data_IF_181804319871
#
_entry.id   IF_181804319871
#
_cell.length_a   1.000
_cell.length_b   1.000
_cell.length_c   1.000
_cell.angle_alpha   90.00
_cell.angle_beta   90.00
_cell.angle_gamma   90.00
#
_symmetry.space_group_name_H-M   'P 1'
#
loop_
_entity.id
_entity.type
_entity.pdbx_description
1 polymer ?
#
# COMPACT_ATOMS: atom_id res chain seq x y z
N UNK A 1 -21.22 -57.52 26.06
CA UNK A 1 -21.20 -56.74 25.55
C UNK A 1 -20.13 -55.69 25.74
N UNK A 2 -19.21 -54.96 24.70
CA UNK A 2 -18.10 -54.06 24.87
C UNK A 2 -18.82 -52.94 23.78
N UNK A 3 -18.82 -52.34 24.42
CA UNK A 3 -18.85 -50.39 24.12
C UNK A 3 -17.69 -50.11 23.26
N UNK A 4 -17.31 -49.87 22.69
CA UNK A 4 -16.58 -49.06 21.56
C UNK A 4 -17.11 -47.90 21.75
N UNK A 5 -16.27 -47.37 22.75
CA UNK A 5 -16.35 -45.48 22.17
C UNK A 5 -15.48 -45.13 21.19
N UNK A 6 -15.73 -44.88 20.55
CA UNK A 6 -14.71 -44.39 19.24
C UNK A 6 -15.24 -42.74 19.46
N UNK A 7 -13.85 -42.28 20.03
CA UNK A 7 -13.62 -40.57 20.02
C UNK A 7 -13.21 -39.75 18.81
N UNK A 8 -14.19 -39.52 18.65
CA UNK A 8 -14.00 -38.34 17.22
C UNK A 8 -13.25 -37.51 17.86
N UNK A 9 -11.49 -37.92 17.40
CA UNK A 9 -10.97 -36.15 17.72
C UNK A 9 -10.78 -35.72 15.84
N UNK A 10 -11.95 -34.24 16.65
CA UNK A 10 -11.87 -33.52 15.69
C UNK A 10 -10.70 -32.70 15.81
N UNK A 11 -9.67 -32.93 14.85
CA UNK A 11 -8.49 -31.98 14.35
C UNK A 11 -9.22 -30.13 14.01
N UNK A 12 -9.47 -29.63 14.55
CA UNK A 12 -9.60 -28.13 14.15
C UNK A 12 -8.39 -28.20 13.63
N UNK A 13 -7.98 -27.74 12.08
CA UNK A 13 -6.65 -27.65 11.28
C UNK A 13 -7.34 -25.75 11.39
N UNK A 14 -7.31 -25.04 12.12
CA UNK A 14 -6.65 -23.81 12.34
C UNK A 14 -5.79 -23.81 11.33
N UNK A 15 -6.29 -23.04 10.28
CA UNK A 15 -5.33 -22.87 8.94
C UNK A 15 -4.86 -21.39 9.40
N UNK A 16 -4.20 -21.14 10.38
CA UNK A 16 -3.07 -20.18 10.55
C UNK A 16 -2.79 -19.33 9.02
N UNK A 17 -3.86 -18.38 8.15
CA UNK A 17 -3.30 -17.87 7.29
C UNK A 17 -2.31 -17.03 7.59
N UNK A 18 -1.29 -17.22 6.88
CA UNK A 18 -0.13 -16.81 7.28
C UNK A 18 -0.03 -15.27 6.52
N UNK A 19 0.44 -14.35 6.92
CA UNK A 19 0.39 -12.71 5.96
C UNK A 19 1.76 -12.17 5.36
N UNK A 20 0.65 -12.62 4.27
CA UNK A 20 2.02 -12.47 2.87
C UNK A 20 2.24 -11.22 2.20
N UNK A 21 3.31 -10.98 1.90
CA UNK A 21 3.61 -10.01 0.88
C UNK A 21 3.85 -9.63 -0.55
N UNK A 22 2.94 -9.00 -1.24
CA UNK A 22 3.07 -9.50 -2.66
C UNK A 22 3.36 -7.73 -3.31
N UNK A 23 4.57 -8.08 -4.31
CA UNK A 23 5.21 -6.85 -5.08
C UNK A 23 4.71 -6.85 -6.63
N UNK A 24 4.06 -5.36 -7.04
CA UNK A 24 4.19 -5.01 -8.19
C UNK A 24 4.89 -4.03 -8.65
N UNK A 25 5.20 -4.03 -9.74
CA UNK A 25 6.08 -2.89 -10.49
C UNK A 25 5.54 -2.77 -11.93
N UNK A 26 5.76 -1.31 -12.28
CA UNK A 26 5.17 -1.05 -13.44
C UNK A 26 5.47 1.02 -13.72
N UNK A 27 5.32 1.25 -14.81
CA UNK A 27 5.14 2.61 -15.16
C UNK A 27 3.69 3.00 -15.27
N UNK A 28 3.05 4.00 -13.91
CA UNK A 28 1.86 4.26 -14.09
C UNK A 28 1.70 6.54 -14.77
N UNK A 29 1.62 6.68 -15.40
CA UNK A 29 2.00 8.08 -16.19
C UNK A 29 3.42 8.27 -16.61
N UNK A 30 3.99 9.26 -16.12
CA UNK A 30 4.92 9.61 -16.34
C UNK A 30 6.19 8.90 -15.79
N UNK A 31 6.37 8.02 -14.56
CA UNK A 31 6.94 7.44 -13.55
C UNK A 31 6.93 5.89 -13.73
N UNK A 32 7.88 5.38 -12.89
CA UNK A 32 8.18 3.78 -12.57
C UNK A 32 7.58 3.93 -11.10
N UNK A 33 6.59 3.30 -10.79
CA UNK A 33 6.04 2.66 -9.66
C UNK A 33 6.46 1.47 -9.10
N UNK A 34 6.39 1.02 -7.76
CA UNK A 34 6.59 0.08 -6.95
C UNK A 34 5.18 -0.02 -6.21
N UNK A 35 4.44 -0.69 -5.89
CA UNK A 35 3.77 -0.78 -5.29
C UNK A 35 4.05 -2.40 -4.13
N UNK A 36 3.85 -2.26 -2.90
CA UNK A 36 4.21 -3.70 -1.97
C UNK A 36 2.56 -4.00 -1.32
N UNK A 37 1.84 -4.79 -1.48
CA UNK A 37 0.40 -5.16 -0.18
C UNK A 37 0.92 -5.85 0.73
N UNK A 38 0.67 -6.02 2.28
CA UNK A 38 0.42 -7.37 2.85
C UNK A 38 -0.56 -6.94 3.13
N UNK A 39 -0.57 -8.23 2.74
CA UNK A 39 -1.93 -9.19 3.20
C UNK A 39 -2.55 -10.54 3.82
N UNK A 40 -3.82 -10.41 4.36
CA UNK A 40 -4.14 -11.94 5.19
C UNK A 40 -5.30 -11.68 5.24
N UNK A 41 -6.06 -13.01 4.62
CA UNK A 41 -7.30 -13.23 4.34
C UNK A 41 -8.33 -12.19 3.37
N UNK A 42 -7.71 -12.13 2.73
CA UNK A 42 -8.19 -10.81 1.09
C UNK A 42 -8.42 -9.83 2.02
N UNK A 43 -7.64 -9.18 3.08
CA UNK A 43 -7.84 -7.88 3.87
C UNK A 43 -6.25 -7.17 3.35
N UNK A 44 -5.85 -6.37 2.76
CA UNK A 44 -5.30 -5.76 3.03
C UNK A 44 -4.71 -4.59 4.46
N UNK A 45 -3.53 -4.98 5.11
CA UNK A 45 -3.48 -4.75 6.27
C UNK A 45 -2.39 -3.32 6.10
N UNK A 46 -1.37 -3.15 5.19
CA UNK A 46 -0.17 -2.26 4.96
C UNK A 46 -0.17 -2.19 3.34
N UNK A 47 0.20 -1.00 2.78
CA UNK A 47 0.16 -0.86 1.62
C UNK A 47 1.66 0.26 1.75
N UNK A 48 2.17 -0.04 0.50
CA UNK A 48 3.82 0.15 0.40
C UNK A 48 3.67 0.93 -0.82
N UNK A 49 4.27 1.99 -1.29
CA UNK A 49 4.18 2.50 -2.75
C UNK A 49 5.41 3.28 -3.10
N UNK A 50 6.11 3.31 -3.79
CA UNK A 50 7.25 4.23 -4.58
C UNK A 50 6.56 4.67 -5.82
N UNK A 51 6.87 5.71 -5.84
CA UNK A 51 6.26 6.34 -6.90
C UNK A 51 8.05 7.46 -7.20
N UNK A 52 7.92 7.56 -8.71
CA UNK A 52 9.47 8.25 -9.29
C UNK A 52 8.42 9.05 -9.78
N UNK A 53 8.81 10.59 -9.86
CA UNK A 53 8.10 11.95 -10.64
C UNK A 53 9.16 12.58 -11.44
N UNK A 54 9.44 11.99 -12.88
CA UNK A 54 10.77 12.57 -13.68
C UNK A 54 10.83 13.87 -14.17
N UNK A 55 9.41 14.25 -14.19
CA UNK A 55 9.55 15.99 -14.41
C UNK A 55 10.01 16.93 -13.37
N UNK A 56 10.54 16.29 -12.40
CA UNK A 56 10.87 17.49 -11.21
C UNK A 56 12.82 16.80 -11.40
N UNK A 57 13.29 17.27 -11.67
CA UNK A 57 15.04 16.82 -11.41
C UNK A 57 15.08 17.62 -10.04
N UNK A 58 15.53 16.81 -9.08
CA UNK A 58 16.35 16.55 -7.73
C UNK A 58 17.78 17.29 -7.72
N UNK A 59 18.54 17.41 -8.86
CA UNK A 59 19.67 18.36 -8.95
C UNK A 59 19.60 19.67 -8.70
N UNK A 60 17.75 20.70 -9.03
CA UNK A 60 17.66 21.40 -8.91
C UNK A 60 17.10 21.46 -7.03
N UNK A 61 18.02 22.37 -6.18
CA UNK A 61 17.64 22.13 -5.10
C UNK A 61 16.69 22.66 -5.02
N UNK A 62 15.97 24.29 -5.54
CA UNK A 62 14.78 24.86 -5.50
C UNK A 62 13.84 24.34 -5.71
N UNK A 63 14.02 23.43 -7.14
CA UNK A 63 12.37 22.47 -7.02
C UNK A 63 12.14 21.73 -7.03
N UNK A 64 13.44 21.08 -6.35
CA UNK A 64 13.09 19.59 -5.49
C UNK A 64 12.48 20.17 -3.89
N UNK A 65 13.19 20.69 -3.10
CA UNK A 65 12.60 21.42 -2.07
C UNK A 65 11.22 21.64 -2.01
N UNK A 66 10.90 22.81 -2.99
CA UNK A 66 9.94 23.12 -3.22
C UNK A 66 8.68 22.04 -3.30
N UNK A 67 8.74 21.31 -4.24
CA UNK A 67 7.83 19.92 -4.47
C UNK A 67 8.03 19.28 -3.08
N UNK A 68 9.18 19.01 -2.25
CA UNK A 68 9.04 18.13 -1.39
C UNK A 68 7.97 18.86 0.01
N UNK A 69 8.20 19.79 -0.29
CA UNK A 69 7.65 21.35 1.07
C UNK A 69 6.12 21.21 0.68
N UNK A 70 5.86 21.18 -0.89
CA UNK A 70 4.40 21.12 -1.08
C UNK A 70 3.76 19.79 -0.61
N UNK A 71 4.45 18.33 -0.93
CA UNK A 71 4.28 17.00 -0.94
C UNK A 71 3.52 16.67 0.73
N UNK A 72 4.79 17.29 1.38
CA UNK A 72 4.48 16.93 2.80
C UNK A 72 3.62 18.01 4.06
N UNK A 73 3.79 19.09 3.00
CA UNK A 73 2.46 19.94 3.69
C UNK A 73 0.89 19.33 3.12
N UNK A 74 0.89 19.05 2.15
CA UNK A 74 -0.54 18.61 1.63
C UNK A 74 -0.88 16.91 2.27
N UNK A 75 0.83 16.35 2.57
CA UNK A 75 -0.07 14.78 2.84
C UNK A 75 0.54 13.90 3.83
N UNK A 76 1.71 14.71 4.42
CA UNK A 76 2.68 14.21 5.44
C UNK A 76 1.95 13.77 6.67
N UNK A 77 0.49 14.70 6.93
CA UNK A 77 0.04 14.98 8.61
C UNK A 77 -1.03 14.16 9.02
N UNK A 78 -1.60 12.51 7.38
CA UNK A 78 -2.18 11.71 7.80
C UNK A 78 -1.73 10.68 8.83
N UNK A 79 -2.33 11.10 9.74
CA UNK A 79 -2.51 9.33 10.87
C UNK A 79 -2.33 8.30 9.92
N UNK A 80 -1.65 7.26 10.40
CA UNK A 80 -1.39 5.57 9.61
C UNK A 80 -1.08 5.98 8.05
N UNK A 81 -0.52 6.84 7.81
CA UNK A 81 0.83 7.34 6.74
C UNK A 81 1.61 7.61 6.86
N UNK A 82 2.89 7.10 6.49
CA UNK A 82 4.26 7.45 6.92
C UNK A 82 4.47 8.05 5.40
N UNK A 83 4.76 9.16 5.06
CA UNK A 83 4.78 10.27 3.37
C UNK A 83 6.61 10.94 3.63
N UNK A 84 7.59 10.19 2.69
CA UNK A 84 8.78 10.94 2.80
C UNK A 84 9.09 11.77 1.35
N UNK A 85 9.66 12.03 0.80
CA UNK A 85 10.50 12.71 -0.78
C UNK A 85 11.90 12.57 -0.67
N UNK A 86 12.35 11.45 -1.55
CA UNK A 86 13.68 11.72 -1.52
C UNK A 86 14.20 11.83 -3.05
N UNK A 87 15.64 11.66 -3.13
CA UNK A 87 15.93 11.51 -4.86
C UNK A 87 16.40 10.16 -5.36
N UNK A 88 15.79 9.83 -6.17
CA UNK A 88 15.80 8.40 -7.06
C UNK A 88 17.11 8.26 -7.70
N UNK A 89 17.36 7.43 -7.79
CA UNK A 89 18.74 6.40 -8.45
C UNK A 89 19.05 6.91 -9.67
N UNK A 90 17.88 7.67 -10.72
CA UNK A 90 17.53 8.33 -12.16
C UNK A 90 18.24 9.79 -12.16
N UNK A 91 18.06 10.35 -10.48
CA UNK A 91 18.10 12.18 -10.29
C UNK A 91 17.03 12.26 -10.48
N UNK A 92 15.88 12.11 -10.06
CA UNK A 92 14.40 12.63 -9.97
C UNK A 92 13.96 12.71 -8.21
N UNK A 93 13.18 13.24 -8.30
CA UNK A 93 11.95 13.14 -7.31
C UNK A 93 11.57 11.85 -7.01
N UNK A 94 11.10 11.07 -6.14
CA UNK A 94 10.68 10.08 -5.65
C UNK A 94 9.86 10.36 -4.24
N UNK A 95 8.38 9.86 -4.33
CA UNK A 95 8.11 9.49 -3.16
C UNK A 95 7.65 8.54 -2.68
N UNK A 96 7.69 8.06 -1.77
CA UNK A 96 7.56 6.60 -0.36
C UNK A 96 6.38 6.97 0.43
N UNK A 97 5.74 6.41 0.31
CA UNK A 97 4.00 6.75 1.06
C UNK A 97 3.53 5.03 1.73
N UNK A 98 3.84 4.96 3.31
CA UNK A 98 3.43 3.46 3.72
C UNK A 98 2.35 3.77 4.11
N UNK A 99 1.31 2.89 4.25
CA UNK A 99 -0.22 3.17 5.32
C UNK A 99 -0.82 1.86 5.74
N UNK A 100 -0.39 2.05 7.04
CA UNK A 100 -1.09 1.19 8.19
C UNK A 100 -2.72 1.63 7.90
N UNK A 101 -2.75 0.58 7.88
CA UNK A 101 -4.89 0.40 7.58
C UNK A 101 -4.99 0.54 9.20
N UNK A 102 -4.49 -0.51 9.93
CA UNK A 102 -5.20 -0.64 11.88
C UNK A 102 -4.82 1.04 11.66
N UNK A 103 -4.42 2.03 11.76
CA UNK A 103 -4.09 3.44 12.35
C UNK A 103 -4.36 3.99 11.40
N UNK A 104 -5.13 4.09 10.53
CA UNK A 104 -5.48 5.00 9.56
C UNK A 104 -6.31 6.21 10.29
N UNK A 105 -5.94 7.31 10.10
CA UNK A 105 -7.39 8.12 10.11
C UNK A 105 -8.25 8.62 8.71
N UNK A 106 -9.04 8.22 8.50
CA UNK A 106 -10.02 7.74 7.61
C UNK A 106 -11.03 8.82 7.39
N UNK A 107 -10.84 9.59 8.23
CA UNK A 107 -12.22 11.18 8.20
C UNK A 107 -10.89 12.44 7.61
N UNK A 108 -9.23 12.09 8.20
CA UNK A 108 -8.85 13.38 7.38
C UNK A 108 -8.14 12.13 6.32
N UNK A 109 -7.95 11.46 5.77
CA UNK A 109 -7.79 10.60 4.49
C UNK A 109 -8.63 11.16 3.63
N UNK A 110 -10.06 10.75 3.95
CA UNK A 110 -10.61 11.13 3.01
C UNK A 110 -11.10 12.23 2.79
N UNK A 111 -11.00 13.43 3.73
CA UNK A 111 -10.87 14.86 3.39
C UNK A 111 -9.78 15.40 2.24
N UNK A 112 -8.70 14.78 2.69
CA UNK A 112 -7.35 15.04 1.90
C UNK A 112 -7.47 14.95 0.31
N UNK A 113 -8.10 13.27 0.16
CA UNK A 113 -8.28 12.71 -0.84
C UNK A 113 -9.37 13.67 -1.27
N UNK A 114 -10.23 14.01 -0.80
CA UNK A 114 -11.80 14.63 -1.22
C UNK A 114 -12.66 12.99 -2.14
N UNK A 115 -12.38 12.19 -0.88
CA UNK A 115 -12.94 10.78 -1.58
C UNK A 115 -14.35 10.29 -0.25
N UNK A 116 -14.92 9.43 -0.33
CA UNK A 116 -16.06 9.17 0.19
C UNK A 116 -16.05 7.30 0.72
N UNK A 117 -14.74 7.16 0.94
CA UNK A 117 -14.24 5.54 0.98
C UNK A 117 -14.54 5.20 2.71
N UNK A 118 -15.04 3.88 2.66
CA UNK A 118 -14.84 3.02 3.88
C UNK A 118 -13.83 2.28 4.07
N UNK A 119 -12.95 1.96 5.19
CA UNK A 119 -11.85 1.18 5.30
C UNK A 119 -11.98 0.20 4.78
N UNK A 120 -13.59 -0.28 4.27
CA UNK A 120 -13.45 -1.91 3.71
C UNK A 120 -12.79 -1.77 2.03
N UNK A 121 -13.03 -0.80 1.89
CA UNK A 121 -13.48 -0.24 0.30
C UNK A 121 -11.55 0.01 0.07
N UNK A 122 -11.15 0.55 0.83
CA UNK A 122 -9.31 0.45 1.12
C UNK A 122 -8.72 -0.78 0.95
N UNK A 123 -9.05 -1.98 2.24
CA UNK A 123 -8.67 -3.03 2.60
C UNK A 123 -8.96 -4.01 1.48
N UNK A 124 -9.83 -3.84 0.59
CA UNK A 124 -10.18 -5.14 -0.56
C UNK A 124 -9.20 -5.57 -1.05
N UNK A 125 -8.39 -6.60 -1.33
CA UNK A 125 -7.49 -6.78 -1.47
C UNK A 125 -7.73 -7.10 -3.25
N UNK A 126 -9.31 -7.92 -3.60
CA UNK A 126 -9.15 -8.48 -5.05
C UNK A 126 -9.46 -7.33 -5.44
N UNK A 127 -10.09 -6.17 -4.99
CA UNK A 127 -10.52 -5.32 -5.83
C UNK A 127 -9.28 -4.28 -6.14
N UNK A 128 -8.31 -4.16 -5.04
CA UNK A 128 -7.16 -3.61 -5.01
C UNK A 128 -6.31 -3.86 -6.39
N UNK A 129 -6.19 -5.60 -5.95
CA UNK A 129 -5.50 -6.17 -7.02
C UNK A 129 -5.69 -6.05 -8.71
N UNK A 130 -7.18 -6.48 -8.41
CA UNK A 130 -7.55 -6.03 -10.20
C UNK A 130 -6.92 -5.05 -10.69
N UNK A 131 -7.46 -3.44 -9.90
CA UNK A 131 -7.00 -2.19 -10.17
C UNK A 131 -5.84 -2.12 -10.19
N UNK A 132 -4.77 -2.41 -9.93
CA UNK A 132 -2.75 -2.56 -9.99
C UNK A 132 -3.20 -3.04 -11.47
N UNK A 133 -3.19 -4.31 -11.53
CA UNK A 133 -3.13 -4.84 -12.81
C UNK A 133 -4.04 -4.50 -14.04
N UNK A 134 -4.96 -3.84 -13.86
CA UNK A 134 -5.80 -3.12 -14.86
C UNK A 134 -5.03 -1.89 -15.44
N UNK A 135 -3.46 -1.35 -14.46
CA UNK A 135 -3.43 -0.33 -14.60
C UNK A 135 -1.99 -0.23 -15.33
N UNK A 136 -1.66 -1.81 -15.61
CA UNK A 136 -0.54 -2.04 -16.23
C UNK A 136 1.00 -2.70 -15.30
N UNK A 137 0.74 -2.96 -14.16
CA UNK A 137 1.68 -3.21 -13.07
C UNK A 137 1.58 -4.86 -13.08
N UNK A 138 2.96 -5.43 -13.17
CA UNK A 138 3.18 -6.57 -12.79
C UNK A 138 3.64 -7.48 -11.84
N UNK A 139 2.68 -8.28 -11.52
CA UNK A 139 3.02 -8.56 -9.85
C UNK A 139 4.88 -9.52 -10.11
N UNK A 140 5.78 -9.06 -9.42
CA UNK A 140 7.07 -9.67 -9.33
C UNK A 140 7.86 -10.72 -8.28
N UNK A 141 6.86 -10.29 -6.99
CA UNK A 141 7.49 -11.33 -5.90
C UNK A 141 5.59 -11.47 -4.97
#
# INVERSE_FOLDING_TARGET
MKFLLTSLVIVFLTACQSTRQEKYQGSYGNGDETTILTVKNNEILKTELWKELPDIDASDSLEFNSAKDSLLENYGHIKGMDYSVEKSKSGHLQIHIVTDFSKLDLKTWNKVFKSNKKMKDLTDYIKTKKTIEENGMVKVQ
#
